data_IF_930007851268
#
_entry.id   IF_930007851268
#
_cell.length_a   1.000
_cell.length_b   1.000
_cell.length_c   1.000
_cell.angle_alpha   90.00
_cell.angle_beta   90.00
_cell.angle_gamma   90.00
#
_symmetry.space_group_name_H-M   'P 1'
#
loop_
_entity.id
_entity.type
_entity.pdbx_description
1 polymer ?
#
# COMPACT_ATOMS: atom_id res chain seq x y z
N UNK A 1 17.24 -51.12 18.83
CA UNK A 1 18.33 -49.76 18.62
C UNK A 1 17.49 -49.05 17.77
N UNK A 2 15.83 -48.81 17.62
CA UNK A 2 15.26 -48.56 16.88
C UNK A 2 14.24 -47.43 17.12
N UNK A 3 13.73 -47.93 18.61
CA UNK A 3 13.12 -46.90 19.31
C UNK A 3 13.56 -45.30 19.92
N UNK A 4 15.16 -45.72 20.11
CA UNK A 4 15.48 -44.17 20.19
C UNK A 4 16.18 -43.20 19.08
N UNK A 5 15.66 -43.28 18.05
CA UNK A 5 16.13 -42.95 16.90
C UNK A 5 14.47 -42.31 16.93
N UNK A 6 13.76 -42.34 16.61
CA UNK A 6 12.47 -42.15 16.55
C UNK A 6 11.81 -41.02 17.61
N UNK A 7 11.99 -40.92 18.97
CA UNK A 7 11.95 -40.08 20.34
C UNK A 7 13.08 -39.24 19.97
N UNK A 8 13.95 -39.17 19.63
CA UNK A 8 14.90 -38.30 19.18
C UNK A 8 14.86 -37.34 17.46
N UNK A 9 13.82 -37.53 16.60
CA UNK A 9 13.35 -37.56 15.36
C UNK A 9 12.17 -36.29 15.64
N UNK A 10 11.45 -37.22 16.62
CA UNK A 10 10.35 -35.73 17.02
C UNK A 10 10.73 -35.62 18.39
N UNK A 11 11.18 -35.20 19.18
CA UNK A 11 12.37 -33.55 19.51
C UNK A 11 12.54 -32.90 18.96
N UNK A 12 13.09 -32.77 17.36
CA UNK A 12 14.01 -32.67 16.17
C UNK A 12 13.08 -31.17 16.08
N UNK A 13 11.48 -32.02 15.97
CA UNK A 13 10.64 -30.80 15.17
C UNK A 13 10.30 -29.87 16.44
N UNK A 14 10.87 -28.64 16.83
CA UNK A 14 11.08 -27.82 17.42
C UNK A 14 9.62 -26.80 17.42
N UNK A 15 8.54 -27.19 17.10
CA UNK A 15 7.45 -26.98 17.82
C UNK A 15 6.92 -26.72 19.05
N UNK A 16 6.71 -25.31 19.41
CA UNK A 16 6.01 -25.30 20.66
C UNK A 16 4.53 -26.06 20.81
N UNK A 17 3.94 -27.00 21.25
CA UNK A 17 2.57 -27.35 21.55
C UNK A 17 1.73 -25.92 22.11
N UNK A 18 0.12 -26.19 21.37
CA UNK A 18 -0.42 -24.95 20.99
C UNK A 18 -0.98 -24.56 23.05
N UNK A 19 -0.76 -25.49 24.29
CA UNK A 19 -0.90 -25.46 25.14
C UNK A 19 0.34 -24.28 26.27
N UNK A 20 1.56 -24.64 25.43
CA UNK A 20 2.92 -24.24 25.84
C UNK A 20 3.11 -22.80 25.00
N UNK A 21 2.67 -22.74 23.81
CA UNK A 21 2.38 -21.26 22.95
C UNK A 21 1.97 -20.48 23.43
N UNK A 22 0.09 -20.97 24.08
CA UNK A 22 -0.35 -19.90 24.42
C UNK A 22 -0.25 -19.43 26.01
N UNK A 23 0.85 -20.49 26.84
CA UNK A 23 1.55 -20.09 28.00
C UNK A 23 2.71 -19.26 27.77
N UNK A 24 3.24 -19.32 27.17
CA UNK A 24 4.27 -18.51 26.43
C UNK A 24 3.62 -16.92 26.24
N UNK A 25 2.77 -17.04 25.53
CA UNK A 25 1.99 -15.50 24.94
C UNK A 25 1.48 -15.24 26.47
N UNK A 26 0.99 -15.59 27.20
CA UNK A 26 0.35 -14.88 28.21
C UNK A 26 1.53 -14.38 29.22
N UNK A 27 2.67 -14.81 29.39
CA UNK A 27 3.66 -14.60 29.93
C UNK A 27 4.36 -13.62 29.21
N UNK A 28 5.02 -13.22 28.19
CA UNK A 28 5.01 -12.20 26.88
C UNK A 28 3.91 -10.95 27.56
N UNK A 29 3.15 -11.38 28.02
CA UNK A 29 1.93 -10.22 28.08
C UNK A 29 2.05 -9.22 29.21
N UNK A 30 2.12 -10.02 30.02
CA UNK A 30 2.53 -10.13 31.75
C UNK A 30 4.04 -9.32 31.95
N UNK A 31 4.71 -9.31 30.96
CA UNK A 31 5.93 -8.47 31.03
C UNK A 31 5.38 -7.17 31.26
N UNK A 32 6.69 -6.07 32.14
CA UNK A 32 6.39 -4.90 32.32
C UNK A 32 6.55 -4.05 31.10
N UNK A 33 5.61 -3.13 30.32
CA UNK A 33 6.23 -2.17 29.49
C UNK A 33 7.13 -1.32 30.15
N UNK A 34 8.42 -1.75 29.27
CA UNK A 34 9.64 -0.96 29.45
C UNK A 34 9.65 0.05 28.34
N UNK A 35 9.49 1.01 28.51
CA UNK A 35 9.87 2.41 27.31
C UNK A 35 11.26 1.89 26.61
N UNK A 36 11.59 1.58 25.32
CA UNK A 36 12.90 1.12 25.14
C UNK A 36 13.65 2.10 24.85
N UNK A 37 14.68 1.62 25.09
CA UNK A 37 16.16 3.12 24.84
C UNK A 37 15.74 3.52 23.18
N UNK A 38 15.60 4.84 23.00
CA UNK A 38 15.98 4.74 21.53
C UNK A 38 16.84 4.56 21.00
N UNK A 39 17.90 5.23 21.22
CA UNK A 39 19.93 4.61 20.81
C UNK A 39 19.73 2.73 20.29
N UNK A 40 18.58 2.16 20.81
CA UNK A 40 19.07 0.73 20.58
C UNK A 40 18.57 0.57 19.58
N UNK A 41 16.84 1.21 19.37
CA UNK A 41 16.28 0.52 18.47
C UNK A 41 16.88 1.64 16.91
N UNK A 42 17.11 2.92 16.96
CA UNK A 42 18.22 3.74 16.53
C UNK A 42 19.44 2.31 15.53
N UNK A 43 19.96 1.99 16.74
CA UNK A 43 20.80 0.84 15.79
C UNK A 43 20.30 -0.25 15.11
N UNK A 44 19.34 -1.09 16.01
CA UNK A 44 18.60 -1.90 14.85
C UNK A 44 18.34 -1.76 13.76
N UNK A 45 17.26 -0.40 13.22
CA UNK A 45 17.23 0.47 11.91
C UNK A 45 18.45 0.54 11.03
N UNK A 46 19.11 1.09 11.76
CA UNK A 46 20.45 1.04 10.92
C UNK A 46 21.22 -0.31 10.35
N UNK A 47 21.12 -1.38 11.41
CA UNK A 47 21.60 -2.66 11.13
C UNK A 47 20.20 -3.43 9.89
N UNK A 48 19.27 -3.30 10.51
CA UNK A 48 18.57 -3.62 9.54
C UNK A 48 18.35 -2.96 7.88
N UNK A 49 18.62 -1.48 7.32
CA UNK A 49 18.78 -0.77 6.64
C UNK A 49 20.07 -1.42 6.16
N UNK A 50 21.27 -1.37 6.42
CA UNK A 50 22.37 -2.21 6.15
C UNK A 50 22.05 -3.47 5.63
N UNK A 51 21.82 -4.57 5.95
CA UNK A 51 20.99 -5.93 5.87
C UNK A 51 20.18 -6.04 4.72
N UNK A 52 19.38 -5.13 4.19
CA UNK A 52 18.46 -5.22 3.65
C UNK A 52 16.64 -5.38 4.01
N UNK A 53 17.19 -5.85 5.41
CA UNK A 53 15.74 -6.50 6.21
C UNK A 53 14.59 -5.26 6.59
N UNK A 54 15.01 -4.04 6.45
CA UNK A 54 14.30 -2.87 6.49
C UNK A 54 14.27 -2.22 5.51
N UNK A 55 13.29 -2.43 4.52
CA UNK A 55 13.36 -1.24 3.36
C UNK A 55 12.88 -0.33 4.21
N UNK A 56 13.70 1.26 3.90
CA UNK A 56 13.13 2.26 3.85
C UNK A 56 12.40 2.57 3.03
N UNK A 57 10.70 2.26 2.73
CA UNK A 57 9.94 2.47 1.59
C UNK A 57 10.08 4.40 1.58
N UNK A 58 10.44 4.84 0.35
CA UNK A 58 11.14 6.07 0.07
C UNK A 58 10.46 7.08 0.79
N UNK A 59 11.43 7.09 2.01
CA UNK A 59 11.02 8.28 3.07
C UNK A 59 11.32 9.81 2.24
N UNK A 60 11.07 10.56 1.49
CA UNK A 60 10.94 11.70 1.41
C UNK A 60 12.24 12.50 1.27
N UNK A 61 12.77 11.94 0.50
CA UNK A 61 14.38 12.01 -0.37
C UNK A 61 13.81 13.19 -1.10
N UNK A 62 14.36 14.69 -0.37
CA UNK A 62 14.42 16.09 -1.13
C UNK A 62 14.91 16.10 -2.18
N UNK A 63 14.75 15.78 -3.49
CA UNK A 63 15.04 16.46 -4.47
C UNK A 63 15.97 17.49 -4.50
N UNK A 64 17.25 16.43 -4.52
CA UNK A 64 18.85 16.79 -4.86
C UNK A 64 19.20 15.89 -4.89
N UNK A 65 19.90 15.44 -6.38
CA UNK A 65 20.55 16.41 -7.28
C UNK A 65 20.38 16.10 -8.53
N UNK A 66 19.96 17.18 -9.17
CA UNK A 66 20.58 17.26 -10.97
C UNK A 66 22.12 17.45 -10.94
N UNK A 67 22.54 16.32 -11.15
CA UNK A 67 23.96 16.17 -11.36
C UNK A 67 24.29 14.91 -11.72
N UNK A 68 24.58 14.08 -12.87
CA UNK A 68 24.57 14.63 -14.50
C UNK A 68 24.41 13.54 -15.31
N UNK A 69 24.20 13.18 -16.30
CA UNK A 69 24.38 12.20 -17.67
C UNK A 69 24.10 11.10 -16.85
N UNK A 70 23.22 10.04 -17.27
CA UNK A 70 23.28 8.62 -17.67
C UNK A 70 22.34 7.70 -18.03
N UNK A 71 21.16 7.41 -18.79
CA UNK A 71 19.76 6.96 -19.43
C UNK A 71 18.78 7.91 -19.90
N UNK A 72 19.36 8.05 -20.46
CA UNK A 72 18.33 7.85 -22.06
C UNK A 72 18.15 6.07 -22.33
N UNK A 73 16.72 6.01 -21.91
CA UNK A 73 16.33 4.66 -22.23
C UNK A 73 14.99 4.15 -21.55
N UNK A 74 15.07 4.17 -20.07
CA UNK A 74 14.10 4.10 -19.14
C UNK A 74 12.84 5.47 -19.15
N UNK A 75 12.36 5.91 -19.83
CA UNK A 75 11.22 6.78 -20.23
C UNK A 75 10.21 6.60 -20.86
N UNK A 76 10.69 5.48 -21.51
CA UNK A 76 9.65 4.77 -22.78
C UNK A 76 8.03 4.12 -21.97
N UNK A 77 8.07 3.92 -20.64
CA UNK A 77 6.87 2.51 -20.21
C UNK A 77 5.86 3.71 -19.40
N UNK A 78 6.36 5.25 -19.36
CA UNK A 78 5.36 5.90 -17.99
C UNK A 78 4.62 6.96 -19.99
N UNK A 79 5.13 6.69 -20.70
CA UNK A 79 4.70 8.20 -21.92
C UNK A 79 3.78 7.64 -22.74
N UNK A 80 3.53 6.00 -22.79
CA UNK A 80 2.69 5.63 -23.96
C UNK A 80 1.01 5.62 -23.46
N UNK A 81 0.51 5.99 -22.45
CA UNK A 81 -0.76 5.69 -22.36
C UNK A 81 -1.50 7.02 -22.17
N UNK A 82 -0.28 8.43 -22.44
CA UNK A 82 -0.67 9.82 -22.25
C UNK A 82 -0.49 10.56 -24.11
N UNK A 83 -0.17 10.09 -24.94
CA UNK A 83 0.11 10.74 -26.07
C UNK A 83 -0.63 9.74 -27.23
N UNK A 84 -1.53 10.27 -27.27
CA UNK A 84 -3.19 9.47 -28.19
C UNK A 84 -3.74 10.32 -28.90
N UNK A 85 -3.48 11.72 -28.11
CA UNK A 85 -4.53 12.70 -29.00
C UNK A 85 -4.20 13.83 -29.97
N UNK A 86 -4.20 13.41 -31.16
CA UNK A 86 -3.90 14.16 -32.35
C UNK A 86 -3.80 15.54 -32.08
N UNK A 87 -2.81 16.39 -32.52
CA UNK A 87 -2.61 17.73 -32.46
C UNK A 87 -2.25 17.95 -34.24
N UNK A 88 -3.66 18.52 -34.63
CA UNK A 88 -3.63 19.30 -35.59
C UNK A 88 -3.78 20.65 -35.96
N UNK A 89 -2.75 21.67 -36.12
CA UNK A 89 -2.30 22.90 -35.80
C UNK A 89 -3.94 23.83 -35.80
N UNK A 90 -4.01 24.47 -34.91
CA UNK A 90 -5.19 25.80 -35.08
C UNK A 90 -4.95 26.95 -33.98
N UNK A 91 -4.41 27.80 -34.26
CA UNK A 91 -4.86 29.52 -33.63
C UNK A 91 -5.10 29.41 -32.36
N UNK A 92 -4.00 29.91 -31.02
CA UNK A 92 -4.76 30.04 -29.74
C UNK A 92 -5.81 30.88 -30.09
N UNK A 93 -7.05 30.31 -29.41
CA UNK A 93 -7.94 30.97 -28.67
C UNK A 93 -7.83 31.17 -26.90
N UNK A 94 -8.33 32.05 -26.59
CA UNK A 94 -8.12 32.03 -24.63
C UNK A 94 -9.64 31.16 -24.64
N UNK A 95 -8.89 30.07 -23.50
CA UNK A 95 -9.72 29.15 -23.06
C UNK A 95 -10.86 29.52 -21.91
N UNK A 96 -11.83 30.28 -22.82
CA UNK A 96 -13.15 30.02 -21.50
C UNK A 96 -13.50 28.38 -21.65
N UNK A 97 -13.19 28.43 -20.29
CA UNK A 97 -13.85 27.10 -20.04
C UNK A 97 -14.94 27.52 -19.39
N UNK A 98 -15.73 26.66 -20.40
CA UNK A 98 -17.14 27.15 -20.55
C UNK A 98 -17.49 26.63 -19.17
N UNK A 99 -19.00 27.17 -18.32
CA UNK A 99 -19.90 26.83 -17.41
C UNK A 99 -20.30 25.35 -17.27
N UNK A 100 -20.31 24.65 -18.48
CA UNK A 100 -20.78 23.38 -18.33
C UNK A 100 -19.37 22.42 -18.25
N UNK A 101 -18.40 22.59 -18.70
CA UNK A 101 -17.39 21.84 -18.29
C UNK A 101 -16.89 21.42 -17.00
N UNK A 102 -16.68 23.31 -16.52
CA UNK A 102 -16.48 22.98 -15.43
C UNK A 102 -18.10 22.38 -14.48
N UNK A 103 -19.06 22.37 -14.83
CA UNK A 103 -20.29 21.96 -13.68
C UNK A 103 -20.03 20.36 -13.95
N UNK A 104 -19.49 19.64 -15.39
CA UNK A 104 -19.21 18.62 -15.59
C UNK A 104 -18.00 17.50 -14.87
N UNK A 105 -17.19 18.54 -14.91
CA UNK A 105 -15.82 18.23 -14.01
C UNK A 105 -16.56 17.80 -12.33
N UNK A 106 -17.51 18.71 -11.96
CA UNK A 106 -18.17 18.52 -10.65
C UNK A 106 -18.21 17.30 -10.39
N UNK A 107 -19.53 17.16 -11.04
CA UNK A 107 -20.58 15.96 -11.05
C UNK A 107 -19.32 14.44 -10.81
N UNK A 108 -18.30 14.69 -12.03
CA UNK A 108 -17.57 13.62 -12.17
C UNK A 108 -16.86 13.28 -10.77
N UNK A 109 -16.41 14.58 -10.36
CA UNK A 109 -15.77 14.33 -8.68
C UNK A 109 -16.39 14.16 -7.81
N UNK A 110 -17.89 14.42 -7.59
CA UNK A 110 -18.53 13.91 -6.65
C UNK A 110 -19.01 12.49 -6.65
N UNK A 111 -19.05 12.23 -7.70
CA UNK A 111 -19.37 10.51 -8.22
C UNK A 111 -18.40 9.86 -7.54
N UNK A 112 -17.02 10.25 -8.32
CA UNK A 112 -15.86 9.67 -7.87
C UNK A 112 -15.44 9.27 -6.45
N UNK A 113 -15.68 10.32 -5.28
CA UNK A 113 -15.52 10.74 -4.19
C UNK A 113 -16.94 9.16 -3.25
N UNK A 114 -17.98 9.83 -3.68
CA UNK A 114 -19.23 8.86 -3.15
C UNK A 114 -18.59 7.33 -3.41
N UNK A 115 -18.38 6.89 -4.59
CA UNK A 115 -17.66 5.60 -5.32
C UNK A 115 -16.99 5.20 -4.32
N UNK A 116 -15.52 5.94 -4.14
CA UNK A 116 -15.11 5.29 -2.93
C UNK A 116 -15.19 5.32 -1.91
N UNK A 117 -16.64 6.52 -0.96
CA UNK A 117 -16.87 5.99 0.22
C UNK A 117 -17.38 4.69 0.48
N UNK A 118 -18.56 4.50 -0.87
CA UNK A 118 -19.03 2.85 -0.80
C UNK A 118 -18.14 1.80 -0.63
N UNK A 119 -16.91 1.65 -1.59
CA UNK A 119 -16.30 1.37 -1.57
C UNK A 119 -15.42 0.65 -0.19
N UNK A 120 -15.19 1.97 0.69
CA UNK A 120 -14.76 1.71 1.87
C UNK A 120 -15.60 1.36 3.04
N UNK A 121 -17.36 1.54 2.68
CA UNK A 121 -17.98 0.30 3.63
C UNK A 121 -18.04 -0.68 2.83
N UNK A 122 -17.69 -1.63 1.96
CA UNK A 122 -17.65 -2.56 1.88
C UNK A 122 -16.68 -3.10 2.07
N UNK A 123 -15.69 -2.38 1.94
CA UNK A 123 -14.41 -3.36 2.47
C UNK A 123 -14.31 -3.28 4.19
N UNK A 124 -14.87 -2.83 4.83
CA UNK A 124 -15.45 -2.76 5.86
C UNK A 124 -16.46 -3.80 6.76
N UNK A 125 -17.06 -4.19 5.68
CA UNK A 125 -17.83 -5.65 6.20
C UNK A 125 -17.67 -7.05 5.80
N UNK A 126 -16.11 -6.73 5.25
CA UNK A 126 -15.19 -8.03 4.75
C UNK A 126 -15.05 -8.74 5.86
N UNK A 127 -15.01 -10.07 6.34
CA UNK A 127 -14.87 -11.05 7.21
C UNK A 127 -13.16 -10.33 7.53
N UNK A 128 -12.63 -10.49 8.73
CA UNK A 128 -11.24 -10.02 9.43
C UNK A 128 -10.39 -11.09 8.56
N UNK A 129 -9.02 -10.88 8.57
CA UNK A 129 -8.26 -11.52 7.78
C UNK A 129 -7.86 -13.04 8.26
N UNK A 130 -7.89 -13.89 7.77
CA UNK A 130 -7.77 -14.95 7.65
C UNK A 130 -6.18 -15.05 9.15
N UNK A 131 -6.24 -16.21 9.56
CA UNK A 131 -5.03 -16.11 10.77
C UNK A 131 -3.95 -16.64 9.73
N UNK A 132 -3.63 -17.22 8.73
CA UNK A 132 -2.79 -17.21 7.87
C UNK A 132 -3.29 -17.15 6.75
N UNK A 133 -2.03 -16.14 6.18
CA UNK A 133 -1.91 -16.20 4.57
C UNK A 133 -0.92 -16.43 3.89
N UNK A 134 -1.12 -16.47 2.73
CA UNK A 134 0.92 -16.89 1.50
C UNK A 134 1.10 -15.06 1.81
N UNK A 135 2.36 -15.31 1.91
CA UNK A 135 3.07 -14.20 2.25
C UNK A 135 3.12 -13.22 0.83
N UNK A 136 3.08 -13.82 -0.58
CA UNK A 136 2.78 -13.01 -1.49
C UNK A 136 1.61 -12.42 -1.07
N UNK A 137 0.24 -12.92 -1.29
CA UNK A 137 -0.70 -12.64 -1.13
C UNK A 137 -0.96 -11.24 0.11
N UNK A 138 -0.23 -11.32 1.15
CA UNK A 138 0.20 -10.09 2.42
C UNK A 138 0.75 -9.33 1.65
N UNK A 139 1.73 -9.50 0.73
CA UNK A 139 2.51 -8.08 0.16
C UNK A 139 1.94 -7.25 -0.82
N UNK A 140 1.49 -8.13 -1.09
CA UNK A 140 -0.28 -7.31 -3.11
C UNK A 140 -0.90 -6.54 -1.95
N UNK A 141 -1.29 -6.98 -0.93
CA UNK A 141 -2.30 -6.30 -0.04
C UNK A 141 -1.52 -5.13 0.80
N UNK A 142 -0.45 -5.46 0.77
CA UNK A 142 0.12 -3.75 1.98
C UNK A 142 0.46 -3.44 0.44
N UNK A 143 1.20 -3.24 -0.56
CA UNK A 143 1.46 -2.65 -1.17
C UNK A 143 0.27 -1.70 -1.91
N UNK A 144 -0.95 -2.60 -1.98
CA UNK A 144 -2.00 -1.29 -2.42
C UNK A 144 -2.45 -0.53 -0.98
N UNK A 145 -2.24 -0.91 0.00
CA UNK A 145 -2.42 -0.17 1.44
C UNK A 145 -1.58 1.00 1.21
N UNK A 146 -0.45 0.52 0.64
CA UNK A 146 0.22 1.83 1.42
C UNK A 146 0.48 2.71 0.11
N UNK A 147 -0.22 2.32 -1.29
CA UNK A 147 -0.32 3.57 -2.51
C UNK A 147 -2.01 3.75 -2.30
N UNK A 148 -2.38 3.65 -1.64
CA UNK A 148 -4.14 4.49 -1.16
C UNK A 148 -3.42 5.51 -0.43
N UNK A 149 -3.05 5.03 0.86
CA UNK A 149 -2.24 6.02 1.73
C UNK A 149 -1.98 6.96 1.38
N UNK A 150 -0.63 6.70 -0.13
CA UNK A 150 0.09 7.87 -0.68
C UNK A 150 -0.74 8.93 -1.35
N UNK A 151 -1.91 8.62 -1.91
CA UNK A 151 -3.16 9.27 -2.42
C UNK A 151 -3.79 9.74 -1.20
N UNK A 152 -4.29 9.37 -0.48
CA UNK A 152 -5.06 10.30 0.74
C UNK A 152 -4.26 10.85 1.22
N UNK A 153 -3.01 10.89 1.72
CA UNK A 153 -1.90 11.86 2.02
C UNK A 153 -2.14 12.87 1.22
N UNK A 154 -2.09 13.11 -0.80
CA UNK A 154 -2.06 13.79 -1.41
C UNK A 154 -3.32 14.61 -1.12
N UNK A 155 -4.48 13.76 -1.04
CA UNK A 155 -6.00 14.48 -1.23
C UNK A 155 -6.48 15.39 -0.18
N UNK A 156 -5.37 14.93 0.93
CA UNK A 156 -5.71 15.72 2.62
C UNK A 156 -4.79 16.59 3.08
N UNK A 157 -3.85 16.77 2.52
CA UNK A 157 -2.57 17.64 2.68
C UNK A 157 -2.65 18.77 2.85
N UNK A 158 -2.98 20.47 3.67
CA UNK A 158 -3.01 21.25 2.57
C UNK A 158 -2.09 21.49 1.91
N UNK A 159 -0.56 21.53 2.45
CA UNK A 159 0.70 22.15 1.50
C UNK A 159 0.87 21.50 0.13
N UNK A 160 -0.32 20.45 -0.54
CA UNK A 160 -0.51 20.04 -1.85
C UNK A 160 -1.78 21.14 -2.00
N UNK A 161 -1.45 21.76 -2.81
CA UNK A 161 -2.72 22.64 -3.68
C UNK A 161 -2.84 22.02 -4.97
N UNK A 162 -3.73 20.83 -4.98
CA UNK A 162 -4.39 20.29 -6.26
C UNK A 162 -5.27 20.88 -7.32
N UNK A 163 -5.46 21.44 -8.25
CA UNK A 163 -6.27 21.72 -9.07
C UNK A 163 -7.14 20.97 -9.22
N UNK A 164 -8.73 20.87 -10.04
CA UNK A 164 -9.73 20.13 -9.62
C UNK A 164 -9.58 19.03 -10.41
N UNK A 165 -8.75 19.49 -11.59
CA UNK A 165 -8.29 17.95 -12.82
C UNK A 165 -7.37 16.99 -11.96
N UNK A 166 -6.93 18.03 -11.43
CA UNK A 166 -5.40 17.15 -10.81
C UNK A 166 -6.22 16.01 -9.67
N UNK A 167 -7.35 16.49 -9.11
CA UNK A 167 -8.13 16.11 -7.94
C UNK A 167 -8.58 14.84 -8.46
N UNK A 168 -9.05 14.81 -9.71
CA UNK A 168 -10.09 13.89 -10.21
C UNK A 168 -9.69 12.61 -10.30
N UNK A 169 -8.40 12.90 -10.89
CA UNK A 169 -6.89 12.06 -11.68
C UNK A 169 -7.07 11.20 -9.89
N UNK A 170 -6.49 11.88 -9.21
CA UNK A 170 -6.14 11.09 -7.76
C UNK A 170 -7.49 10.48 -7.25
N UNK A 171 -8.91 10.93 -7.40
CA UNK A 171 -10.02 10.44 -6.82
C UNK A 171 -10.14 8.99 -7.54
N UNK A 172 -9.81 9.01 -9.30
CA UNK A 172 -10.14 7.96 -9.99
C UNK A 172 -8.74 7.15 -9.23
N UNK A 173 -7.63 7.03 -9.27
CA UNK A 173 -6.91 6.12 -8.72
C UNK A 173 -7.53 5.46 -7.60
N UNK A 174 -7.28 6.28 -6.78
CA UNK A 174 -8.22 5.78 -5.67
C UNK A 174 -8.91 4.86 -5.59
N UNK A 175 -10.20 5.33 -6.54
CA UNK A 175 -11.24 3.83 -6.71
C UNK A 175 -10.51 2.62 -7.31
N UNK A 176 -9.65 2.91 -8.09
CA UNK A 176 -9.22 1.93 -9.03
C UNK A 176 -8.36 1.04 -7.67
N UNK A 177 -8.11 1.30 -7.34
CA UNK A 177 -6.74 1.14 -6.03
C UNK A 177 -7.85 0.31 -5.26
N UNK A 178 -8.82 0.75 -4.60
CA UNK A 178 -9.76 0.23 -3.54
C UNK A 178 -10.50 -1.17 -4.60
N UNK A 179 -10.67 -0.75 -5.14
CA UNK A 179 -11.46 -1.77 -6.55
C UNK A 179 -10.54 -3.05 -6.31
N UNK A 180 -9.36 -3.12 -6.68
CA UNK A 180 -7.99 -4.08 -6.95
C UNK A 180 -7.82 -4.82 -5.24
N UNK A 181 -7.84 -3.91 -3.89
CA UNK A 181 -7.75 -4.18 -2.96
C UNK A 181 -9.19 -5.33 -2.72
N UNK A 182 -9.87 -4.45 -2.55
CA UNK A 182 -11.56 -5.21 -2.43
C UNK A 182 -11.53 -6.71 -3.07
N UNK A 183 -11.27 -6.87 -4.14
CA UNK A 183 -10.65 -8.05 -5.22
C UNK A 183 -9.76 -9.04 -4.62
N UNK A 184 -8.95 -8.44 -4.17
CA UNK A 184 -7.64 -9.26 -3.46
C UNK A 184 -8.60 -10.28 -1.93
N UNK A 185 -8.94 -8.91 -1.69
CA UNK A 185 -9.57 -9.89 -0.14
C UNK A 185 -10.75 -10.61 -0.01
N UNK A 186 -11.64 -10.36 -0.99
CA UNK A 186 -12.71 -11.03 -0.86
C UNK A 186 -12.62 -12.37 -1.37
N UNK A 187 -11.41 -12.75 -2.88
CA UNK A 187 -10.82 -14.09 -2.92
C UNK A 187 -9.71 -14.45 -2.06
N UNK A 188 -9.24 -13.72 -0.87
CA UNK A 188 -8.84 -14.34 -0.08
C UNK A 188 -10.01 -14.62 1.02
N UNK A 189 -10.74 -14.43 1.67
CA UNK A 189 -12.31 -14.92 1.97
C UNK A 189 -12.76 -15.75 1.12
N UNK A 190 -12.81 -15.92 0.52
CA UNK A 190 -13.79 -16.95 -0.46
C UNK A 190 -12.34 -18.42 -0.45
N UNK A 191 -11.46 -18.14 -0.43
CA UNK A 191 -10.15 -19.55 -0.10
C UNK A 191 -10.15 -19.83 0.91
N UNK A 192 -10.64 -19.02 2.46
CA UNK A 192 -10.34 -19.62 3.30
C UNK A 192 -11.78 -20.12 4.44
N UNK A 193 -13.02 -20.23 3.48
CA UNK A 193 -14.11 -21.14 3.11
C UNK A 193 -13.96 -22.73 2.99
N UNK A 194 -13.15 -22.50 1.85
CA UNK A 194 -13.12 -23.75 0.69
C UNK A 194 -11.66 -24.70 1.73
#
# INVERSE_FOLDING_TARGET
MKEASDEQDDAMNAGLSIEQRDRLQAELRALSDTMPPRVVWERIAEQGMAEGLISSGPGRRVWSWLAGGAIAAAAALFAVNFAGVNRDDAVLPQTQVTRSDAHRQMVNLDDLMHRSQQLERELRLLPSQPRVVRAGTAATISELEDRIAAIDYRLSHPAVRLSRAEAEIYWRERVRLMNLLYNVRYAQVQRAVY
#
